data_IF_906743229439
#
_entry.id   IF_906743229439
#
_cell.length_a   1.000
_cell.length_b   1.000
_cell.length_c   1.000
_cell.angle_alpha   90.00
_cell.angle_beta   90.00
_cell.angle_gamma   90.00
#
_symmetry.space_group_name_H-M   'P 1'
#
loop_
_entity.id
_entity.type
_entity.pdbx_description
1 polymer ?
#
# COMPACT_ATOMS: atom_id res chain seq x y z
N UNK A 1 0.82 -24.00 -26.84
CA UNK A 1 -0.17 -24.66 -26.40
C UNK A 1 -0.36 -25.67 -26.65
N UNK A 2 0.24 -26.01 -28.45
CA UNK A 2 0.49 -28.14 -28.94
C UNK A 2 0.83 -28.61 -27.58
N UNK A 3 2.64 -27.91 -27.34
CA UNK A 3 3.01 -28.93 -26.91
C UNK A 3 2.38 -29.28 -25.93
N UNK A 4 1.77 -28.44 -24.70
CA UNK A 4 1.69 -28.76 -23.79
C UNK A 4 0.13 -30.43 -23.60
N UNK A 5 -0.62 -30.25 -24.38
CA UNK A 5 -1.04 -30.75 -25.04
C UNK A 5 -1.04 -32.53 -25.31
N UNK A 6 -0.09 -32.68 -26.24
CA UNK A 6 0.74 -33.73 -26.69
C UNK A 6 1.08 -34.44 -25.10
N UNK A 7 1.66 -33.83 -23.98
CA UNK A 7 2.33 -33.64 -22.41
C UNK A 7 1.01 -34.64 -21.70
N UNK A 8 -0.26 -33.83 -21.85
CA UNK A 8 -0.94 -34.48 -21.23
C UNK A 8 -1.52 -35.97 -21.39
N UNK A 9 -1.48 -35.77 -23.07
CA UNK A 9 -2.31 -37.12 -23.85
C UNK A 9 -1.14 -38.38 -23.97
N UNK A 10 0.23 -38.07 -23.27
CA UNK A 10 0.67 -39.00 -23.51
C UNK A 10 1.23 -39.62 -22.10
N UNK A 11 1.08 -38.81 -20.93
CA UNK A 11 1.18 -38.66 -19.37
C UNK A 11 -0.40 -38.31 -19.03
N UNK A 12 -1.06 -39.33 -19.00
CA UNK A 12 -2.46 -39.28 -17.79
C UNK A 12 -1.74 -39.06 -16.64
N UNK A 13 -1.75 -37.96 -15.84
CA UNK A 13 -1.51 -37.64 -14.62
C UNK A 13 -2.86 -37.45 -14.05
N UNK A 14 -3.87 -38.42 -13.33
CA UNK A 14 -4.95 -38.15 -12.96
C UNK A 14 -4.29 -37.64 -11.73
N UNK A 15 -4.52 -36.34 -11.39
CA UNK A 15 -4.10 -35.24 -9.86
C UNK A 15 -6.21 -35.89 -9.21
N UNK A 16 -6.06 -36.18 -8.23
CA UNK A 16 -7.07 -35.89 -7.14
C UNK A 16 -7.73 -34.77 -7.44
N UNK A 17 -9.05 -34.29 -7.45
CA UNK A 17 -9.40 -32.86 -7.10
C UNK A 17 -9.16 -32.08 -6.13
N UNK A 18 -8.50 -32.73 -5.03
CA UNK A 18 -7.91 -32.30 -3.90
C UNK A 18 -6.53 -32.32 -3.81
N UNK A 19 -5.60 -32.38 -5.35
CA UNK A 19 -4.21 -32.34 -5.72
C UNK A 19 -3.80 -31.34 -7.01
N UNK A 20 -4.44 -30.56 -7.43
CA UNK A 20 -4.77 -29.61 -8.27
C UNK A 20 -3.75 -28.68 -8.17
N UNK A 21 -3.10 -28.49 -6.70
CA UNK A 21 -2.71 -27.20 -6.82
C UNK A 21 -3.58 -25.27 -6.31
N UNK A 22 -5.18 -25.96 -6.40
CA UNK A 22 -6.06 -24.84 -5.99
C UNK A 22 -5.89 -25.12 -4.36
N UNK A 23 -5.41 -23.70 -4.07
CA UNK A 23 -5.93 -23.52 -2.35
C UNK A 23 -7.12 -23.72 -2.03
N UNK A 24 -7.63 -24.09 -1.24
CA UNK A 24 -9.25 -23.89 -0.50
C UNK A 24 -9.60 -22.70 -1.59
N UNK A 25 -10.93 -22.89 -1.56
CA UNK A 25 -11.68 -21.44 -2.15
C UNK A 25 -11.92 -20.28 -1.12
N UNK A 26 -10.97 -19.31 -1.76
CA UNK A 26 -11.45 -18.45 -0.16
C UNK A 26 -12.36 -18.04 -0.19
N UNK A 27 -12.57 -17.22 1.02
CA UNK A 27 -14.23 -16.30 1.16
C UNK A 27 -14.89 -15.87 0.10
N UNK A 28 -16.22 -16.05 -0.20
CA UNK A 28 -16.64 -15.00 -1.96
C UNK A 28 -16.34 -13.99 -1.43
N UNK A 29 -16.66 -13.14 -2.29
CA UNK A 29 -16.23 -11.69 -2.26
C UNK A 29 -17.62 -11.30 -2.41
N UNK A 30 -18.09 -10.16 -1.31
CA UNK A 30 -19.55 -9.88 -1.24
C UNK A 30 -19.72 -8.96 -1.07
N UNK A 31 -18.72 -8.01 -1.20
CA UNK A 31 -18.41 -6.56 -1.58
C UNK A 31 -18.19 -5.74 -2.56
N UNK A 32 -18.70 -4.66 -3.33
CA UNK A 32 -18.52 -3.77 -4.27
C UNK A 32 -16.94 -3.19 -3.93
N UNK A 33 -15.52 -3.39 -3.92
CA UNK A 33 -14.82 -2.95 -3.36
C UNK A 33 -14.14 -1.45 -4.16
N UNK A 34 -14.93 -1.19 -5.43
CA UNK A 34 -14.66 -0.11 -5.80
C UNK A 34 -15.25 1.05 -4.68
N UNK A 35 -16.55 0.92 -4.86
CA UNK A 35 -17.75 1.59 -3.49
C UNK A 35 -16.88 2.02 -2.48
N UNK A 36 -16.44 0.80 -2.04
CA UNK A 36 -15.74 0.66 -0.68
C UNK A 36 -14.38 1.59 -0.46
N UNK A 37 -13.54 1.53 -1.59
CA UNK A 37 -12.36 2.45 -1.58
C UNK A 37 -12.84 3.61 -2.08
N UNK A 38 -13.70 4.11 -2.97
CA UNK A 38 -14.29 5.91 -3.02
C UNK A 38 -15.14 5.95 -1.41
N UNK A 39 -15.60 5.18 -1.33
CA UNK A 39 -16.28 5.59 0.38
C UNK A 39 -15.19 6.10 1.38
N UNK A 40 -13.81 5.43 1.57
CA UNK A 40 -13.54 5.23 2.81
C UNK A 40 -11.90 6.60 2.05
N UNK A 41 -11.94 6.85 0.70
CA UNK A 41 -10.87 8.45 0.10
C UNK A 41 -11.92 9.26 0.76
N UNK A 42 -12.74 9.67 0.42
CA UNK A 42 -14.04 10.39 0.98
C UNK A 42 -13.92 11.13 2.34
N UNK A 43 -14.35 9.70 3.31
CA UNK A 43 -13.80 10.33 4.86
C UNK A 43 -12.29 9.89 5.37
N UNK A 44 -11.73 9.37 4.31
CA UNK A 44 -10.16 10.20 4.77
C UNK A 44 -9.73 11.18 4.60
N UNK A 45 -9.74 11.77 3.39
CA UNK A 45 -9.79 13.29 2.60
C UNK A 45 -10.20 14.28 3.80
N UNK A 46 -11.85 13.94 4.17
CA UNK A 46 -11.80 15.30 5.10
C UNK A 46 -11.47 15.20 7.11
N UNK A 47 -11.13 13.98 7.18
CA UNK A 47 -10.31 13.75 8.21
C UNK A 47 -8.98 14.31 8.05
N UNK A 48 -8.57 14.57 7.41
CA UNK A 48 -7.47 14.37 7.25
C UNK A 48 -7.03 16.08 6.69
N UNK A 49 -8.60 16.69 6.00
CA UNK A 49 -8.42 18.30 6.26
C UNK A 49 -9.08 19.12 7.85
N UNK A 50 -9.36 18.01 8.46
CA UNK A 50 -9.23 18.41 9.68
C UNK A 50 -8.26 18.28 10.99
N UNK A 51 -7.23 17.89 9.91
CA UNK A 51 -6.06 17.55 10.84
C UNK A 51 -6.18 16.13 11.91
N UNK A 52 -7.13 15.25 12.03
CA UNK A 52 -7.15 14.16 12.35
C UNK A 52 -6.65 13.19 11.86
N UNK A 53 -5.01 12.99 11.83
CA UNK A 53 -4.28 12.25 11.24
C UNK A 53 -4.48 10.50 11.69
N UNK A 54 -5.05 10.29 13.30
CA UNK A 54 -4.71 9.15 14.07
C UNK A 54 -6.79 8.60 14.14
N UNK A 55 -7.51 9.35 13.48
CA UNK A 55 -8.79 8.90 13.10
C UNK A 55 -8.81 8.10 11.85
N UNK A 56 -7.93 9.01 10.97
CA UNK A 56 -7.60 8.41 9.39
C UNK A 56 -7.21 6.72 9.39
N UNK A 57 -6.03 6.88 9.64
CA UNK A 57 -5.41 5.99 10.31
C UNK A 57 -5.95 4.61 10.65
N UNK A 58 -7.24 5.30 11.68
CA UNK A 58 -7.55 4.07 12.63
C UNK A 58 -8.89 3.76 11.43
N UNK A 59 -9.50 4.55 10.48
CA UNK A 59 -10.21 4.39 9.38
C UNK A 59 -9.89 3.44 9.12
N UNK A 60 -8.92 3.99 8.07
CA UNK A 60 -8.07 2.56 6.83
C UNK A 60 -7.66 1.41 7.30
N UNK A 61 -7.70 1.34 8.64
CA UNK A 61 -6.99 -0.18 9.16
C UNK A 61 -8.50 -0.87 9.53
N UNK A 62 -9.43 -0.43 9.99
CA UNK A 62 -10.91 -0.64 10.04
C UNK A 62 -11.57 -1.11 8.83
N UNK A 63 -11.06 -0.34 7.69
CA UNK A 63 -11.76 -0.53 6.07
C UNK A 63 -11.00 -2.08 5.59
N UNK A 64 -10.07 -2.02 5.81
CA UNK A 64 -8.60 -3.09 5.67
C UNK A 64 -9.36 -4.40 5.98
N UNK A 65 -9.69 -4.30 7.58
CA UNK A 65 -9.90 -5.67 8.26
C UNK A 65 -11.44 -5.70 7.29
N UNK A 66 -12.63 -4.64 7.59
CA UNK A 66 -13.60 -5.82 6.42
C UNK A 66 -13.24 -5.90 5.05
N UNK A 67 -12.21 -5.17 4.43
CA UNK A 67 -12.50 -5.94 3.00
C UNK A 67 -11.91 -7.75 3.07
N UNK A 68 -10.92 -7.36 4.19
CA UNK A 68 -10.33 -8.97 4.53
C UNK A 68 -11.36 -10.01 4.66
N UNK A 69 -12.40 -9.47 5.46
CA UNK A 69 -13.66 -10.61 6.25
C UNK A 69 -14.58 -10.58 5.14
N UNK A 70 -14.24 -9.99 4.16
CA UNK A 70 -15.17 -10.16 2.83
C UNK A 70 -14.21 -10.92 1.42
N UNK A 71 -13.49 -11.25 2.27
CA UNK A 71 -12.87 -12.29 1.01
C UNK A 71 -11.37 -11.06 0.27
N UNK A 72 -11.53 -9.97 0.56
CA UNK A 72 -10.79 -9.36 -0.47
C UNK A 72 -9.16 -8.76 0.52
N UNK A 73 -7.85 -9.89 0.45
CA UNK A 73 -6.95 -9.00 1.34
C UNK A 73 -6.04 -8.28 0.82
N UNK A 74 -5.74 -7.44 1.01
CA UNK A 74 -5.06 -6.00 1.56
C UNK A 74 -4.00 -6.37 2.80
N UNK A 75 -2.65 -6.10 2.08
CA UNK A 75 -1.51 -6.33 3.38
C UNK A 75 -1.45 -4.48 3.89
N UNK A 76 -2.10 -3.61 3.48
CA UNK A 76 -1.99 -2.29 3.92
C UNK A 76 -3.04 -1.35 2.90
N UNK A 77 -3.72 -0.39 3.85
CA UNK A 77 -4.14 0.45 3.37
C UNK A 77 -3.80 1.74 3.76
N UNK A 78 -3.32 2.62 3.64
CA UNK A 78 -2.38 4.01 3.92
C UNK A 78 -3.06 5.07 2.97
N UNK A 79 -2.15 6.32 3.05
CA UNK A 79 -2.39 7.73 2.50
C UNK A 79 -1.58 7.60 1.24
N UNK A 80 -0.57 6.66 1.12
CA UNK A 80 0.11 6.45 0.24
C UNK A 80 -0.28 5.63 -1.40
N UNK A 81 -1.00 4.41 -0.75
CA UNK A 81 -1.92 3.46 -1.45
C UNK A 81 -2.81 4.53 -2.06
N UNK A 82 -3.70 5.51 -1.70
CA UNK A 82 -4.70 6.31 -2.54
C UNK A 82 -3.66 7.33 -3.47
N UNK A 83 -2.74 7.30 -3.64
CA UNK A 83 -1.57 8.42 -4.18
C UNK A 83 -1.24 7.25 -5.46
N UNK A 84 -0.94 6.43 -5.14
CA UNK A 84 -0.78 4.86 -6.00
C UNK A 84 -1.46 4.45 -6.71
N UNK A 85 -3.05 4.37 -6.48
CA UNK A 85 -4.31 4.14 -6.78
C UNK A 85 -5.37 4.60 -6.95
N UNK A 86 -4.87 5.98 -7.22
CA UNK A 86 -5.40 7.29 -7.87
C UNK A 86 -6.54 7.05 -8.36
N UNK A 87 -7.73 6.22 -8.89
CA UNK A 87 -8.44 5.61 -9.68
C UNK A 87 -10.28 6.07 -8.88
N UNK A 88 -9.67 5.81 -7.21
CA UNK A 88 -11.11 5.54 -6.75
C UNK A 88 -11.78 6.88 -6.13
N UNK A 89 -10.85 8.33 -6.64
CA UNK A 89 -11.92 9.44 -6.36
C UNK A 89 -12.39 9.88 -7.88
N UNK A 90 -13.19 11.11 -7.99
CA UNK A 90 -13.44 11.23 -9.33
C UNK A 90 -12.68 13.05 -9.17
N UNK A 91 -11.97 13.14 -8.49
CA UNK A 91 -10.76 14.97 -7.95
C UNK A 91 -9.44 14.60 -8.11
N UNK A 92 -9.54 15.01 -9.29
CA UNK A 92 -8.03 15.19 -9.28
C UNK A 92 -6.85 15.65 -8.56
N UNK A 93 -7.55 16.31 -6.91
CA UNK A 93 -6.53 17.34 -6.34
C UNK A 93 -6.89 16.66 -4.68
N UNK A 94 -5.77 15.94 -4.64
CA UNK A 94 -5.91 15.20 -3.38
C UNK A 94 -4.58 16.10 -3.38
N UNK A 95 -4.60 17.64 -2.30
CA UNK A 95 -3.80 17.63 -1.74
C UNK A 95 -2.61 17.00 -0.98
N UNK A 96 -1.75 15.83 -1.26
CA UNK A 96 -1.35 14.70 -0.48
C UNK A 96 0.08 15.31 0.16
N UNK A 97 0.07 15.43 1.40
CA UNK A 97 1.21 16.30 2.00
C UNK A 97 2.69 15.13 1.98
N UNK A 98 2.17 14.03 1.46
CA UNK A 98 3.32 12.48 1.34
C UNK A 98 4.14 13.00 0.25
N UNK A 99 3.78 13.34 -1.02
CA UNK A 99 4.51 13.59 -2.24
C UNK A 99 5.97 14.58 -2.06
N UNK A 100 5.77 15.85 -1.79
CA UNK A 100 6.93 16.33 -1.35
C UNK A 100 7.69 15.84 0.15
N UNK A 101 7.39 15.75 0.98
CA UNK A 101 8.17 14.69 1.97
C UNK A 101 8.97 13.46 1.15
N UNK A 102 8.32 12.69 0.49
CA UNK A 102 9.60 11.73 -0.54
C UNK A 102 10.37 12.47 -1.05
N UNK A 103 10.49 13.08 -1.90
CA UNK A 103 11.16 14.17 -2.77
C UNK A 103 12.15 14.64 -1.72
N UNK A 104 11.77 15.68 -1.02
CA UNK A 104 12.76 15.59 -0.14
C UNK A 104 13.69 14.91 0.79
N UNK A 105 13.04 13.55 0.85
CA UNK A 105 14.01 12.77 1.67
C UNK A 105 14.46 11.80 0.29
N UNK A 106 14.10 11.55 -0.67
CA UNK A 106 14.91 11.39 -1.53
C UNK A 106 16.40 12.55 -1.96
N UNK A 107 15.99 14.00 -1.82
CA UNK A 107 17.26 14.65 -2.58
C UNK A 107 18.38 14.73 -1.39
N UNK A 108 17.80 14.66 0.29
CA UNK A 108 18.74 14.25 1.03
C UNK A 108 19.51 13.10 1.17
N UNK A 109 18.97 11.86 0.55
CA UNK A 109 19.42 10.60 0.78
C UNK A 109 20.17 10.62 -0.47
N UNK A 110 20.08 11.01 -1.83
CA UNK A 110 20.65 10.58 -2.93
C UNK A 110 21.46 9.05 -3.70
N UNK A 111 21.13 8.55 -2.41
CA UNK A 111 21.17 6.81 -2.96
C UNK A 111 19.99 5.83 -2.67
N UNK A 112 19.50 5.21 -3.66
CA UNK A 112 18.67 4.37 -3.99
C UNK A 112 18.58 2.89 -2.75
N UNK A 113 19.77 2.45 -2.25
CA UNK A 113 19.87 1.94 -1.47
C UNK A 113 18.85 2.20 -0.07
N UNK A 114 20.24 3.45 0.21
CA UNK A 114 19.60 4.06 1.44
C UNK A 114 18.22 4.54 1.07
N UNK A 115 17.69 5.33 0.25
CA UNK A 115 16.38 5.54 0.53
C UNK A 115 15.19 4.57 0.52
N UNK A 116 15.44 3.11 -0.55
CA UNK A 116 14.77 2.20 0.01
C UNK A 116 14.98 1.46 1.73
N UNK A 117 16.29 1.34 2.09
CA UNK A 117 15.88 0.72 3.17
C UNK A 117 15.44 1.82 4.81
N UNK A 118 15.34 3.34 4.10
CA UNK A 118 14.73 3.75 5.14
C UNK A 118 13.68 3.95 5.26
N UNK A 119 12.78 3.56 3.69
CA UNK A 119 11.05 3.37 3.58
C UNK A 119 10.42 1.99 3.88
N UNK A 120 11.76 1.05 3.81
CA UNK A 120 10.88 -0.13 4.48
C UNK A 120 10.30 -0.33 5.51
N UNK A 121 10.50 0.31 6.59
CA UNK A 121 9.94 0.32 7.72
C UNK A 121 8.79 1.28 7.99
N UNK A 122 8.69 2.53 6.93
CA UNK A 122 8.01 3.57 7.05
C UNK A 122 6.65 2.77 6.68
N UNK A 123 5.26 3.09 7.90
CA UNK A 123 4.29 2.86 7.81
C UNK A 123 2.90 3.66 7.58
N UNK A 124 3.19 5.22 7.83
CA UNK A 124 2.06 5.85 8.05
C UNK A 124 2.88 7.12 7.71
N UNK A 125 2.29 8.11 8.19
CA UNK A 125 2.77 10.23 7.54
C UNK A 125 3.89 10.09 8.81
N UNK A 126 3.42 9.69 10.24
CA UNK A 126 4.49 9.86 11.15
C UNK A 126 5.75 9.02 10.89
N UNK A 127 5.73 8.12 10.88
CA UNK A 127 6.97 7.43 10.47
C UNK A 127 7.78 8.19 9.09
N UNK A 128 7.42 8.61 8.18
CA UNK A 128 7.92 9.04 7.24
C UNK A 128 8.46 10.62 7.82
N UNK A 129 7.90 11.46 8.83
CA UNK A 129 8.24 12.42 9.22
C UNK A 129 9.35 12.40 10.11
N UNK A 130 9.44 11.13 11.18
CA UNK A 130 10.49 10.78 11.48
C UNK A 130 11.67 10.26 11.38
N UNK A 131 11.57 9.66 10.15
CA UNK A 131 12.61 8.93 9.55
C UNK A 131 13.41 10.54 8.55
N UNK A 132 12.53 11.31 8.12
CA UNK A 132 12.90 12.21 7.24
C UNK A 132 13.68 13.71 8.39
N UNK A 133 13.09 13.49 9.77
CA UNK A 133 13.86 14.51 10.73
C UNK A 133 15.09 13.65 11.06
N UNK A 134 15.20 12.52 11.14
CA UNK A 134 16.46 11.62 11.19
C UNK A 134 17.51 11.93 10.36
N UNK A 135 17.10 11.97 9.37
CA UNK A 135 18.26 12.29 8.16
C UNK A 135 17.97 13.57 8.32
N UNK A 136 17.60 14.74 8.47
CA UNK A 136 17.51 16.08 8.34
C UNK A 136 19.25 16.25 9.84
N UNK A 137 19.11 15.08 10.61
CA UNK A 137 19.54 16.01 11.96
C UNK A 137 20.85 15.55 11.52
N UNK A 138 20.98 14.34 10.95
CA UNK A 138 22.35 13.42 10.32
C UNK A 138 23.23 13.92 9.43
N UNK A 139 22.40 15.17 8.71
CA UNK A 139 23.12 15.78 7.07
C UNK A 139 22.96 17.20 8.13
N UNK A 140 22.87 17.70 9.03
CA UNK A 140 23.34 18.96 9.77
C UNK A 140 24.53 18.72 9.91
N UNK A 141 24.86 17.24 11.49
CA UNK A 141 26.00 17.05 11.89
C UNK A 141 26.99 17.05 10.57
N UNK A 142 26.61 16.34 9.91
CA UNK A 142 28.15 16.13 9.21
C UNK A 142 28.66 17.36 7.96
N UNK A 143 27.57 18.42 8.23
CA UNK A 143 27.68 19.67 7.50
C UNK A 143 28.47 20.70 8.58
N UNK A 144 28.70 20.42 9.16
CA UNK A 144 28.82 21.69 10.70
C UNK A 144 30.28 21.24 10.69
N UNK A 145 30.92 20.94 9.99
CA UNK A 145 32.37 20.25 9.67
C UNK A 145 33.35 21.31 8.95
N UNK A 146 32.84 22.74 8.76
CA UNK A 146 34.43 23.24 7.90
C UNK A 146 34.47 24.52 8.60
#
# INVERSE_FOLDING_TARGET
RALAEMIRAAHPVEFPDEMDGRGPPGPEVTVDFREVMQQLRLDVDALLEDRKVEEAEALMEERRRYLEANGIFIRKINQAYFAFYGTYADSPASSNPIGPKIEELWDLTGDLQVFLTLMRDVQNADDLDEVLGRVKALSAELGTGE
#
